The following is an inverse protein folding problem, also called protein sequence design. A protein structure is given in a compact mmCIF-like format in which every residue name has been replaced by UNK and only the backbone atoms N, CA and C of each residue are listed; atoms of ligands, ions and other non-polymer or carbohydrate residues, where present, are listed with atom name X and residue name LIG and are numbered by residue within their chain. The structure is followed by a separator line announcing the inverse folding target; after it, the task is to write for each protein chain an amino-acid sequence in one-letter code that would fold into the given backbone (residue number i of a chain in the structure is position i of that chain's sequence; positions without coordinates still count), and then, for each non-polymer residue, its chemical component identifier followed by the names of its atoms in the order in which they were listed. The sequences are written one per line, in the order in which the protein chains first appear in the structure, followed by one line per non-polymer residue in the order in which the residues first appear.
data_IF_847145370442
#
_entry.id   IF_847145370442
#
_cell.length_a   1.000
_cell.length_b   1.000
_cell.length_c   1.000
_cell.angle_alpha   90.00
_cell.angle_beta   90.00
_cell.angle_gamma   90.00
#
_symmetry.space_group_name_H-M   'P 1'
#
loop_
_entity.id
_entity.type
_entity.pdbx_description
1 polymer ?
#
# COMPACT_ATOMS: atom_id res chain seq x y z
N UNK A 1 18.70 -18.93 -10.14
CA UNK A 1 19.35 -18.55 -8.59
C UNK A 1 18.28 -18.54 -8.34
N UNK A 2 17.94 -19.69 -7.16
CA UNK A 2 16.70 -19.01 -6.15
C UNK A 2 17.43 -18.38 -4.85
N UNK A 3 17.07 -17.11 -4.55
CA UNK A 3 17.02 -16.46 -3.19
C UNK A 3 16.18 -17.39 -2.15
N UNK A 4 16.71 -18.17 -1.09
CA UNK A 4 16.40 -18.39 -0.23
C UNK A 4 16.01 -16.97 1.07
N UNK A 5 15.80 -16.12 0.54
CA UNK A 5 15.27 -14.91 1.12
C UNK A 5 14.38 -15.29 2.76
N UNK A 6 15.15 -14.77 4.30
CA UNK A 6 14.08 -14.73 5.23
C UNK A 6 13.11 -14.00 4.58
N UNK A 7 12.22 -14.13 4.45
CA UNK A 7 10.73 -12.89 4.46
C UNK A 7 10.77 -12.56 5.66
N UNK A 8 11.30 -12.72 6.99
CA UNK A 8 10.85 -12.78 8.43
C UNK A 8 11.11 -11.50 8.48
N UNK A 9 12.31 -10.83 7.74
CA UNK A 9 13.06 -8.86 8.36
C UNK A 9 11.46 -7.90 7.87
N UNK A 10 10.87 -8.53 7.28
CA UNK A 10 10.22 -7.01 7.08
C UNK A 10 8.94 -6.56 8.37
N UNK A 11 9.09 -5.13 8.25
CA UNK A 11 8.78 -4.60 9.30
C UNK A 11 7.79 -3.47 8.83
N UNK A 12 6.64 -2.89 9.62
CA UNK A 12 6.38 -1.27 9.60
C UNK A 12 6.18 -0.45 10.69
N UNK A 13 6.07 0.54 10.07
CA UNK A 13 5.88 1.98 11.39
C UNK A 13 4.25 2.35 10.33
N UNK A 14 3.24 2.80 11.07
CA UNK A 14 2.08 3.09 10.97
C UNK A 14 1.91 4.40 11.58
N UNK A 15 1.39 5.27 10.90
CA UNK A 15 0.91 6.71 11.65
C UNK A 15 -0.65 6.98 11.33
N UNK A 16 -0.86 7.41 11.80
CA UNK A 16 -2.81 8.14 11.43
C UNK A 16 -2.69 9.01 12.60
N UNK A 17 -3.81 10.24 11.57
CA UNK A 17 -3.90 11.63 12.58
C UNK A 17 -5.44 10.84 13.23
N UNK A 18 -5.50 11.46 14.41
CA UNK A 18 -6.49 11.18 15.79
C UNK A 18 -7.34 11.76 15.60
N UNK A 19 -7.42 12.90 14.78
CA UNK A 19 -8.71 13.80 14.41
C UNK A 19 -9.15 13.84 12.69
N UNK A 20 -10.19 13.29 12.15
CA UNK A 20 -10.54 13.03 11.51
C UNK A 20 -10.01 13.77 10.06
N UNK A 21 -9.54 15.04 9.99
CA UNK A 21 -8.43 15.90 9.14
C UNK A 21 -7.99 15.01 8.11
N UNK A 22 -8.66 14.20 6.99
CA UNK A 22 -8.73 13.59 6.09
C UNK A 22 -7.20 14.44 5.04
N UNK A 23 -6.10 15.00 5.67
CA UNK A 23 -5.12 15.45 5.15
C UNK A 23 -4.03 14.96 5.50
N UNK A 24 -3.03 14.88 3.97
CA UNK A 24 -1.84 14.27 4.36
C UNK A 24 -1.27 14.63 4.86
N UNK A 25 -0.16 13.38 6.02
CA UNK A 25 0.57 14.00 6.79
C UNK A 25 1.90 14.38 6.13
N UNK A 26 2.18 14.44 4.91
CA UNK A 26 3.68 15.30 4.55
C UNK A 26 2.80 15.36 3.06
N UNK A 27 3.61 16.45 2.25
CA UNK A 27 3.43 16.85 1.16
C UNK A 27 4.12 15.26 -0.13
N UNK A 28 3.90 15.25 -0.77
CA UNK A 28 4.69 14.36 -2.18
C UNK A 28 5.85 14.44 -2.10
N UNK A 29 6.81 15.77 -2.14
CA UNK A 29 8.13 15.84 -2.10
C UNK A 29 8.68 16.12 -0.52
N UNK A 30 8.11 16.34 0.33
CA UNK A 30 8.38 15.92 1.35
C UNK A 30 8.52 14.48 1.80
N UNK A 31 7.97 13.41 1.43
CA UNK A 31 8.03 12.20 1.33
C UNK A 31 9.02 11.75 1.01
N UNK A 32 9.78 12.20 -0.58
CA UNK A 32 10.69 12.10 -0.85
C UNK A 32 12.22 12.02 -0.23
N UNK A 33 11.98 13.31 0.62
CA UNK A 33 13.26 13.66 0.93
C UNK A 33 13.66 12.55 2.30
N UNK A 34 12.15 12.45 2.43
CA UNK A 34 12.28 11.47 3.76
C UNK A 34 12.43 9.71 3.57
N UNK A 35 11.53 9.60 2.46
CA UNK A 35 12.42 8.62 2.16
C UNK A 35 13.72 7.95 1.78
N UNK A 36 14.16 9.02 1.46
CA UNK A 36 16.01 8.93 0.91
C UNK A 36 16.45 9.10 1.52
N UNK A 37 16.45 9.73 2.97
CA UNK A 37 16.86 10.10 4.44
C UNK A 37 17.03 8.58 4.97
N UNK A 38 15.68 7.76 4.97
CA UNK A 38 15.54 6.41 5.82
C UNK A 38 16.56 5.41 4.93
N UNK A 39 16.38 5.42 3.59
CA UNK A 39 17.23 4.84 2.37
C UNK A 39 18.59 4.66 3.31
N UNK A 40 19.02 6.01 3.65
CA UNK A 40 20.71 6.42 3.82
C UNK A 40 20.91 5.86 5.05
N UNK A 41 20.01 5.82 6.31
CA UNK A 41 20.05 5.46 7.72
C UNK A 41 19.66 3.85 8.01
N UNK A 42 18.94 3.30 7.42
CA UNK A 42 18.35 2.19 7.96
C UNK A 42 18.54 0.97 6.55
N UNK A 43 19.26 1.60 5.45
CA UNK A 43 19.20 0.36 3.94
C UNK A 43 18.28 1.23 3.08
N UNK A 44 18.59 0.27 1.88
CA UNK A 44 17.86 0.89 0.46
C UNK A 44 16.36 0.20 0.58
N UNK A 45 16.32 -1.00 1.29
CA UNK A 45 14.99 -1.72 0.86
C UNK A 45 14.13 -0.90 2.42
N UNK A 46 13.35 0.61 2.16
CA UNK A 46 12.29 1.62 2.94
C UNK A 46 11.49 1.44 1.55
N UNK A 47 9.72 1.79 1.80
CA UNK A 47 9.16 2.30 0.94
C UNK A 47 8.46 3.22 1.95
N UNK A 48 7.92 4.28 1.40
CA UNK A 48 7.07 5.04 2.17
C UNK A 48 5.59 5.20 1.44
N UNK A 49 4.93 4.99 1.97
CA UNK A 49 3.03 5.44 1.63
C UNK A 49 2.47 6.04 1.87
N UNK A 50 2.01 7.38 2.09
CA UNK A 50 1.79 8.54 2.39
C UNK A 50 0.27 8.78 1.86
N UNK A 51 -0.70 8.65 2.75
CA UNK A 51 -2.21 8.42 2.16
C UNK A 51 -3.02 9.85 3.02
N UNK A 52 -4.09 10.31 2.91
CA UNK A 52 -5.03 10.97 3.42
C UNK A 52 -5.46 10.01 4.50
N UNK A 53 -5.11 8.76 4.85
CA UNK A 53 -5.46 8.13 6.13
C UNK A 53 -4.55 8.19 6.77
N UNK A 54 -3.22 8.38 6.62
CA UNK A 54 -2.46 7.80 7.66
C UNK A 54 -0.88 7.49 6.24
N UNK A 55 0.27 7.71 7.23
CA UNK A 55 1.51 7.43 6.22
C UNK A 55 1.65 5.76 7.13
N UNK A 56 2.44 5.17 5.97
CA UNK A 56 3.10 3.75 6.40
C UNK A 56 4.12 3.64 6.03
N UNK A 57 5.34 3.18 6.91
CA UNK A 57 7.17 3.20 6.27
C UNK A 57 7.15 1.57 6.27
N UNK A 58 7.45 0.86 5.34
CA UNK A 58 7.16 -0.12 5.19
C UNK A 58 9.58 -0.37 5.05
N UNK A 59 10.01 -1.16 5.71
CA UNK A 59 11.33 -1.41 5.43
C UNK A 59 11.34 -2.93 5.89
N UNK A 60 12.71 -3.38 5.25
CA UNK A 60 13.05 -4.80 5.27
C UNK A 60 14.78 -4.41 6.29
N UNK A 61 14.82 -5.22 7.74
CA UNK A 61 16.60 -5.39 8.33
C UNK A 61 16.43 -5.79 9.30
N UNK A 62 17.28 -6.42 9.28
CA UNK A 62 17.11 -7.13 11.01
C UNK A 62 16.62 -6.28 12.51
N UNK A 63 17.75 -5.37 12.18
CA UNK A 63 17.35 -4.28 13.29
C UNK A 63 15.37 -3.73 13.76
N UNK A 64 15.22 -3.61 14.68
CA UNK A 64 14.35 -2.57 14.60
C UNK A 64 14.45 -1.16 14.69
N UNK A 65 13.75 -0.12 13.78
CA UNK A 65 14.37 0.67 13.71
C UNK A 65 13.18 1.67 13.70
N UNK A 66 11.72 0.72 14.48
CA UNK A 66 10.62 1.45 14.83
C UNK A 66 10.70 3.14 15.18
N UNK A 67 11.65 3.06 16.44
CA UNK A 67 11.64 4.31 17.21
C UNK A 67 12.26 5.51 16.27
N UNK A 68 13.14 5.07 15.50
CA UNK A 68 14.00 5.79 14.29
C UNK A 68 13.31 6.44 13.59
N UNK A 69 12.68 5.58 13.48
CA UNK A 69 11.84 6.14 11.97
C UNK A 69 10.52 7.42 12.17
N UNK A 70 9.85 6.80 13.67
CA UNK A 70 8.82 7.60 14.48
C UNK A 70 9.66 8.55 14.96
N UNK A 71 10.77 8.90 15.46
CA UNK A 71 11.36 10.40 15.74
C UNK A 71 11.50 10.80 14.58
N UNK A 72 12.17 10.45 13.52
CA UNK A 72 12.39 11.26 12.09
C UNK A 72 11.28 11.68 11.74
N UNK A 73 9.93 10.71 11.57
CA UNK A 73 8.56 11.27 11.02
C UNK A 73 8.41 12.38 11.49
N UNK A 74 8.00 12.22 12.88
CA UNK A 74 8.06 13.57 13.88
C UNK A 74 8.91 14.61 13.46
N UNK A 75 10.13 14.70 13.38
CA UNK A 75 10.92 16.13 13.38
C UNK A 75 10.66 16.64 11.81
N UNK A 76 10.38 15.11 10.92
CA UNK A 76 9.94 16.08 9.48
C UNK A 76 8.23 16.53 9.35
N UNK A 77 7.29 16.02 10.07
CA UNK A 77 6.02 16.77 10.69
C UNK A 77 5.98 18.16 11.80
N UNK A 78 7.21 18.22 12.48
CA UNK A 78 7.22 19.08 13.11
C UNK A 78 6.43 20.47 13.18
N UNK A 79 6.59 20.87 12.16
CA UNK A 79 5.70 21.95 11.98
C UNK A 79 4.16 22.24 11.72
N UNK A 80 3.95 21.48 11.72
CA UNK A 80 2.47 20.94 11.00
C UNK A 80 1.33 19.97 11.50
N UNK A 81 1.92 19.53 13.00
CA UNK A 81 0.82 18.61 13.80
C UNK A 81 1.26 18.57 15.42
N UNK A 82 0.83 18.44 16.40
CA UNK A 82 0.28 18.25 17.64
C UNK A 82 0.76 17.19 17.72
N UNK A 83 1.64 16.25 18.29
CA UNK A 83 2.02 15.02 18.25
C UNK A 83 1.27 14.36 18.87
N UNK A 84 0.29 15.19 20.20
CA UNK A 84 -0.53 14.18 21.03
C UNK A 84 -1.98 13.99 20.14
N UNK A 85 -1.78 14.23 17.98
CA UNK A 85 -2.98 13.85 17.85
C UNK A 85 -2.40 12.86 16.71
N UNK A 86 -1.12 11.99 16.98
CA UNK A 86 -0.85 10.90 16.21
C UNK A 86 -0.87 9.65 16.91
N UNK A 87 -1.41 8.95 16.62
CA UNK A 87 -1.28 7.57 16.66
C UNK A 87 -0.19 6.71 15.97
N UNK A 88 0.97 6.18 16.53
CA UNK A 88 1.52 5.28 15.89
C UNK A 88 1.25 3.62 16.14
N UNK A 89 1.34 2.73 15.13
CA UNK A 89 1.45 1.72 15.39
C UNK A 89 2.40 0.96 14.80
N UNK A 90 3.54 0.24 15.44
CA UNK A 90 4.93 -0.89 14.97
C UNK A 90 4.39 -1.93 14.88
N UNK A 91 4.66 -2.36 13.95
CA UNK A 91 4.61 -3.90 13.43
C UNK A 91 5.91 -4.37 13.17
N UNK A 92 6.25 -5.00 14.16
CA UNK A 92 7.55 -5.65 13.91
C UNK A 92 7.78 -7.24 13.48
N UNK A 93 7.22 -7.83 13.42
CA UNK A 93 7.22 -9.37 12.47
C UNK A 93 6.74 -9.02 11.16
N UNK A 94 7.07 -10.34 10.15
CA UNK A 94 6.29 -10.34 9.27
C UNK A 94 4.70 -10.62 9.21
N UNK A 95 4.38 -11.31 10.37
CA UNK A 95 2.98 -11.58 10.31
C UNK A 95 2.12 -10.46 11.24
N UNK A 96 2.92 -9.60 11.80
CA UNK A 96 2.23 -8.37 12.04
C UNK A 96 2.05 -7.18 10.98
N UNK A 97 2.73 -7.42 10.08
CA UNK A 97 2.79 -6.57 8.76
C UNK A 97 2.12 -6.64 8.10
N UNK A 98 1.84 -8.23 7.76
CA UNK A 98 0.51 -9.00 7.22
C UNK A 98 -0.85 -8.23 7.60
N UNK A 99 -0.69 -8.83 8.88
CA UNK A 99 -2.28 -8.53 9.43
C UNK A 99 -2.47 -6.96 9.16
N UNK A 100 -1.62 -6.24 9.63
CA UNK A 100 -1.95 -4.94 9.61
C UNK A 100 -2.28 -4.60 7.97
N UNK A 101 -1.30 -4.76 7.06
CA UNK A 101 -2.00 -4.60 5.36
C UNK A 101 -2.88 -5.30 4.74
N UNK A 102 -3.29 -6.36 5.40
CA UNK A 102 -4.35 -6.93 4.89
C UNK A 102 -5.95 -6.26 5.38
N UNK A 103 -5.82 -6.12 7.02
CA UNK A 103 -6.92 -5.51 7.16
C UNK A 103 -7.76 -4.33 6.78
N UNK A 104 -6.32 -3.14 5.76
CA UNK A 104 -5.96 -2.16 5.47
C UNK A 104 -6.83 -2.56 4.16
N UNK A 105 -6.34 -3.47 3.45
CA UNK A 105 -7.07 -3.26 2.27
C UNK A 105 -8.30 -4.65 1.90
N UNK A 106 -8.92 -4.80 3.15
CA UNK A 106 -10.11 -5.78 3.46
C UNK A 106 -10.92 -4.67 3.76
N UNK A 107 -10.48 -3.57 4.49
CA UNK A 107 -11.64 -2.08 4.99
C UNK A 107 -11.61 -1.36 3.67
N UNK A 108 -10.65 -1.03 2.85
CA UNK A 108 -10.57 -0.03 1.90
C UNK A 108 -11.53 -1.13 0.62
N UNK A 109 -12.07 -2.49 0.44
CA UNK A 109 -12.71 -3.53 0.02
C UNK A 109 -13.96 -2.83 0.21
N UNK A 110 -14.56 -2.61 1.63
CA UNK A 110 -16.28 -2.16 1.55
C UNK A 110 -16.13 -0.90 1.02
N UNK A 111 -15.17 0.08 0.48
CA UNK A 111 -15.39 1.17 0.11
C UNK A 111 -14.84 1.43 -1.63
N UNK A 112 -15.93 0.75 -2.95
CA UNK A 112 -14.80 1.09 -3.99
C UNK A 112 -14.15 1.87 -4.59
N UNK A 113 -14.58 3.22 -4.46
CA UNK A 113 -13.69 3.94 -4.98
C UNK A 113 -12.47 4.24 -4.18
N UNK A 114 -12.34 3.69 -2.54
CA UNK A 114 -10.91 3.83 -2.04
C UNK A 114 -10.26 2.63 -2.26
N UNK A 115 -10.54 1.53 -2.48
CA UNK A 115 -10.27 0.27 -2.88
C UNK A 115 -9.30 0.44 -4.10
N UNK A 116 -10.04 1.17 -5.32
CA UNK A 116 -9.62 2.08 -6.70
C UNK A 116 -8.09 2.69 -6.46
N UNK A 117 -8.60 3.36 -5.46
CA UNK A 117 -7.53 4.24 -5.58
C UNK A 117 -6.15 3.95 -4.58
N UNK A 118 -6.23 3.28 -3.86
CA UNK A 118 -5.41 2.30 -2.74
C UNK A 118 -4.55 1.15 -3.86
N UNK A 119 -5.24 0.77 -4.78
CA UNK A 119 -4.76 -0.24 -5.75
C UNK A 119 -3.79 0.41 -6.83
N UNK A 120 -4.24 1.64 -7.11
CA UNK A 120 -3.90 2.53 -8.22
C UNK A 120 -2.72 3.00 -7.74
N UNK A 121 -2.46 2.96 -6.49
CA UNK A 121 -1.49 3.84 -5.35
C UNK A 121 -0.60 2.77 -5.35
N UNK A 122 -0.86 1.80 -5.31
CA UNK A 122 -0.09 0.67 -4.74
C UNK A 122 0.86 -0.04 -6.07
N UNK A 123 0.27 0.19 -7.68
CA UNK A 123 0.61 -0.18 -8.81
C UNK A 123 1.83 0.93 -9.17
N UNK A 124 1.59 2.10 -8.85
CA UNK A 124 2.38 3.28 -8.99
C UNK A 124 3.93 2.89 -8.05
N UNK A 125 3.27 2.84 -6.37
CA UNK A 125 4.28 2.13 -5.53
C UNK A 125 5.41 0.65 -6.37
N UNK A 126 4.98 0.32 -6.70
CA UNK A 126 5.46 -1.12 -7.19
C UNK A 126 6.64 -0.89 -8.51
N UNK A 127 5.79 0.11 -9.38
CA UNK A 127 6.60 0.78 -10.70
C UNK A 127 7.90 1.69 -9.95
N UNK A 128 7.28 2.32 -9.04
CA UNK A 128 8.57 3.36 -8.45
C UNK A 128 9.55 2.88 -7.94
N UNK A 129 9.51 1.94 -7.40
CA UNK A 129 9.96 0.96 -6.49
C UNK A 129 10.51 -0.72 -7.20
N UNK A 130 10.50 -0.54 -8.72
CA UNK A 130 11.44 -1.75 -9.22
C UNK A 130 12.95 -2.46 -8.70
N UNK A 131 13.56 -1.16 -8.13
CA UNK A 131 14.66 -2.07 -8.02
C UNK A 131 14.70 -2.74 -6.52
N UNK A 132 13.18 -2.71 -5.83
CA UNK A 132 13.52 -3.25 -4.16
C UNK A 132 13.38 -4.63 -4.34
N UNK A 133 14.60 -5.34 -3.77
CA UNK A 133 14.59 -6.79 -3.73
C UNK A 133 13.65 -7.49 -2.97
N UNK A 134 13.37 -6.79 -1.80
CA UNK A 134 12.26 -7.26 -0.54
C UNK A 134 11.34 -6.89 -0.41
N UNK A 135 11.23 -5.46 0.36
CA UNK A 135 9.82 -4.98 0.08
C UNK A 135 8.72 -5.07 -0.83
N UNK A 136 9.03 -4.49 -1.75
CA UNK A 136 7.75 -4.71 -3.15
C UNK A 136 7.82 -5.73 -3.24
N UNK A 137 8.50 -6.58 -3.36
CA UNK A 137 8.11 -8.32 -3.38
C UNK A 137 6.70 -9.09 -2.56
N UNK A 138 7.68 -8.66 -1.40
CA UNK A 138 6.68 -9.06 -0.34
C UNK A 138 5.45 -8.29 0.11
N UNK A 139 5.42 -7.08 0.06
CA UNK A 139 4.21 -6.34 -0.23
C UNK A 139 3.01 -6.93 -1.13
N UNK A 140 3.80 -7.13 -2.83
CA UNK A 140 2.82 -7.30 -3.97
C UNK A 140 2.26 -8.79 -3.69
N UNK A 141 3.33 -9.73 -2.80
CA UNK A 141 2.46 -11.06 -2.47
C UNK A 141 1.51 -10.86 -1.41
N UNK A 142 1.56 -10.20 -0.19
CA UNK A 142 0.18 -10.01 0.56
C UNK A 142 -0.86 -9.36 -0.41
N UNK A 143 -0.24 -8.65 -1.18
CA UNK A 143 -1.60 -7.86 -1.72
C UNK A 143 -2.48 -9.01 -2.73
N UNK A 144 -1.78 -9.97 -3.33
CA UNK A 144 -2.22 -10.90 -4.19
C UNK A 144 -2.81 -11.79 -3.46
N UNK A 145 -2.21 -12.40 -2.30
CA UNK A 145 -3.26 -13.19 -1.69
C UNK A 145 -4.46 -12.80 -0.57
N UNK A 146 -4.53 -10.95 -0.51
CA UNK A 146 -5.44 -10.44 -0.01
C UNK A 146 -6.51 -10.53 -1.40
N UNK A 147 -6.13 -10.12 -2.60
CA UNK A 147 -7.31 -9.90 -3.67
C UNK A 147 -7.72 -10.83 -3.57
N UNK A 148 -7.14 -12.91 -3.58
CA UNK A 148 -7.42 -13.87 -3.65
C UNK A 148 -8.77 -13.97 -2.77
N UNK A 149 -8.64 -14.12 -1.43
CA UNK A 149 -9.42 -13.89 -0.78
C UNK A 149 -10.42 -13.10 -0.60
N UNK A 150 -10.37 -11.86 -1.44
CA UNK A 150 -11.49 -11.18 -1.71
C UNK A 150 -12.13 -11.62 -2.66
N UNK A 151 -11.76 -12.24 -3.48
CA UNK A 151 -12.35 -12.99 -4.47
C UNK A 151 -13.03 -14.18 -4.53
N UNK A 152 -12.66 -15.07 -3.89
CA UNK A 152 -13.02 -16.18 -3.12
C UNK A 152 -14.62 -16.00 -1.97
N UNK A 153 -14.27 -14.98 -0.96
CA UNK A 153 -15.38 -14.62 -0.79
C UNK A 153 -16.40 -13.56 -0.69
N UNK A 154 -16.27 -13.08 -2.06
CA UNK A 154 -17.20 -12.72 -2.44
C UNK A 154 -17.33 -11.09 -2.48
N UNK A 155 -15.72 -10.67 -1.00
CA UNK A 155 -16.04 -9.46 -1.15
C UNK A 155 -15.46 -7.91 -1.58
N UNK A 156 -14.97 -9.06 -2.85
CA UNK A 156 -14.45 -7.61 -3.77
C UNK A 156 -15.12 -6.83 -3.99
N UNK A 157 -14.60 -5.06 -3.99
CA UNK A 157 -16.04 -4.11 -4.85
C UNK A 157 -16.31 -4.20 -6.08
N UNK A 158 -17.39 -4.46 -5.85
CA UNK A 158 -18.21 -4.54 -7.59
C UNK A 158 -18.39 -6.05 -7.93
N UNK A 159 -18.00 -6.85 -7.29
CA UNK A 159 -18.50 -8.39 -7.20
C UNK A 159 -19.30 -8.85 -7.93
N UNK A 160 -20.60 -8.04 -8.08
CA UNK A 160 -21.58 -8.69 -8.94
C UNK A 160 -21.25 -8.24 -10.26
N UNK A 161 -20.87 -6.92 -10.52
CA UNK A 161 -20.50 -6.25 -11.84
C UNK A 161 -19.66 -7.04 -12.85
N UNK A 162 -18.46 -7.58 -11.91
CA UNK A 162 -17.40 -8.41 -12.20
C UNK A 162 -18.22 -9.73 -12.58
N UNK A 163 -18.78 -10.43 -11.53
CA UNK A 163 -19.03 -11.73 -11.91
C UNK A 163 -20.02 -11.82 -12.92
N UNK A 164 -21.27 -10.89 -13.18
CA UNK A 164 -22.16 -10.82 -14.75
C UNK A 164 -21.25 -10.21 -15.85
N UNK A 165 -20.68 -9.66 -15.54
CA UNK A 165 -19.28 -9.34 -16.44
C UNK A 165 -18.41 -10.74 -17.20
N UNK A 166 -17.81 -11.51 -16.16
CA UNK A 166 -17.14 -12.70 -16.22
C UNK A 166 -18.33 -13.50 -17.14
N UNK A 167 -19.69 -13.82 -16.85
CA UNK A 167 -20.39 -14.68 -17.05
C UNK A 167 -20.81 -14.45 -18.62
N UNK A 168 -21.08 -12.81 -18.95
CA UNK A 168 -21.21 -12.55 -20.21
C UNK A 168 -19.65 -12.70 -20.97
N UNK A 169 -19.00 -12.61 -20.56
CA UNK A 169 -17.44 -13.47 -21.05
C UNK A 169 -17.16 -14.45 -21.41
N UNK A 170 -17.84 -15.58 -21.12
CA UNK A 170 -17.50 -17.08 -20.71
C UNK A 170 -17.72 -17.50 -22.92
N UNK A 171 -17.96 -16.68 -23.43
CA UNK A 171 -18.92 -16.78 -25.05
C UNK A 171 -17.99 -16.04 -26.21
N UNK A 172 -17.23 -15.68 -25.80
CA UNK A 172 -15.82 -15.37 -26.99
C UNK A 172 -14.60 -15.23 -26.71
N UNK A 173 -13.88 -15.60 -27.28
CA UNK A 173 -12.21 -15.65 -27.25
C UNK A 173 -11.59 -14.39 -27.78
N UNK A 174 -12.27 -13.60 -28.38
CA UNK A 174 -11.69 -12.08 -28.72
C UNK A 174 -11.17 -11.08 -27.73
N UNK A 175 -12.22 -11.43 -26.69
CA UNK A 175 -12.05 -10.26 -25.48
C UNK A 175 -10.97 -10.50 -24.67
N UNK A 176 -10.07 -11.04 -24.71
CA UNK A 176 -8.84 -10.55 -23.71
C UNK A 176 -8.69 -9.11 -23.67
N UNK A 177 -8.18 -8.52 -25.14
CA UNK A 177 -8.05 -7.16 -25.35
C UNK A 177 -8.92 -6.14 -24.96
N UNK A 178 -10.42 -6.45 -24.60
CA UNK A 178 -11.41 -5.70 -24.02
C UNK A 178 -11.00 -5.86 -22.72
N UNK A 179 -11.21 -6.93 -21.99
CA UNK A 179 -10.95 -6.49 -20.40
C UNK A 179 -9.51 -5.89 -20.41
N UNK A 180 -8.30 -6.10 -20.58
CA UNK A 180 -7.02 -5.51 -20.74
C UNK A 180 -7.72 -3.70 -21.16
N UNK A 181 -8.48 -3.32 -22.19
CA UNK A 181 -9.14 -2.00 -22.26
C UNK A 181 -9.95 -1.64 -21.32
N UNK A 182 -10.93 -2.51 -20.96
CA UNK A 182 -11.95 -1.97 -19.51
C UNK A 182 -10.60 -1.68 -18.08
N UNK A 183 -9.82 -2.53 -17.84
CA UNK A 183 -9.05 -2.53 -16.77
C UNK A 183 -8.56 -0.97 -17.30
N UNK A 184 -7.71 -1.27 -18.52
CA UNK A 184 -7.23 0.24 -18.93
C UNK A 184 -8.02 1.42 -18.87
N UNK A 185 -9.37 1.65 -18.81
CA UNK A 185 -10.00 2.87 -19.24
C UNK A 185 -10.27 2.83 -17.69
N UNK A 186 -10.71 2.02 -16.83
CA UNK A 186 -10.98 2.13 -15.51
C UNK A 186 -9.79 2.89 -14.83
N UNK A 187 -8.32 2.39 -15.24
CA UNK A 187 -6.96 2.92 -14.38
C UNK A 187 -7.04 3.90 -14.95
N UNK A 188 -7.29 4.48 -16.46
CA UNK A 188 -6.71 5.62 -17.14
C UNK A 188 -7.56 6.81 -17.68
N UNK A 189 -8.92 6.30 -17.17
CA UNK A 189 -10.26 7.78 -17.01
C UNK A 189 -9.27 8.94 -16.18
N UNK A 190 -8.69 10.21 -16.86
CA UNK A 190 -8.58 11.42 -16.79
C UNK A 190 -10.10 11.44 -16.50
N UNK A 191 -10.72 12.31 -15.57
CA UNK A 191 -11.81 12.87 -15.35
C UNK A 191 -12.13 13.94 -16.20
N UNK A 192 -12.90 13.97 -17.32
CA UNK A 192 -13.90 15.12 -17.77
C UNK A 192 -14.99 14.69 -17.07
N UNK A 193 -14.75 15.56 -16.17
CA UNK A 193 -16.43 16.40 -15.19
C UNK A 193 -16.45 16.98 -14.60
#
# INVERSE_FOLDING_TARGET
MKYDYSIEDIRSVNVRSLKGNNRLLMSSSMVAIFESFLKENIGNEVVVVNTNIGMEVYYYAKNNYSTFIKESLLLYTIKQLDQSKLKFRNNLDREEVYQSFCEALQTFSRYPQLFLAYTKKFIHLKNKNESSRFVIPILNNFFEETLKVLTETGKMPHHDKIKKAKNKYHQSDTHKMIVKKLISEILLKKHHN
#
